data_IF_811431763465
#
_entry.id   IF_811431763465
#
_cell.length_a   1.000
_cell.length_b   1.000
_cell.length_c   1.000
_cell.angle_alpha   90.00
_cell.angle_beta   90.00
_cell.angle_gamma   90.00
#
_symmetry.space_group_name_H-M   'P 1'
#
loop_
_entity.id
_entity.type
_entity.pdbx_description
1 polymer ?
#
# COMPACT_ATOMS: atom_id res chain seq x y z
N UNK A 1 -10.12 -7.92 -1.39
CA UNK A 1 -10.77 -6.89 -1.18
C UNK A 1 -10.76 -6.14 0.45
N UNK A 2 -10.42 -6.68 1.26
CA UNK A 2 -9.98 -6.52 2.81
C UNK A 2 -8.99 -5.66 3.04
N UNK A 3 -7.70 -6.30 2.27
CA UNK A 3 -6.66 -5.05 2.23
C UNK A 3 -6.57 -3.91 1.62
N UNK A 4 -7.21 -3.73 0.76
CA UNK A 4 -7.32 -2.69 -0.13
C UNK A 4 -8.29 -1.51 0.72
N UNK A 5 -9.67 -2.44 1.24
CA UNK A 5 -10.02 -1.25 1.60
C UNK A 5 -9.59 -0.37 3.15
N UNK A 6 -8.56 -1.32 3.93
CA UNK A 6 -7.81 -0.85 4.52
C UNK A 6 -6.58 0.23 4.02
N UNK A 7 -6.48 -0.20 2.68
CA UNK A 7 -5.38 0.65 2.54
C UNK A 7 -6.10 1.74 1.91
N UNK A 8 -7.18 2.01 1.34
CA UNK A 8 -7.91 3.40 1.44
C UNK A 8 -7.92 3.85 3.06
N UNK A 9 -8.48 3.39 3.60
CA UNK A 9 -9.10 4.09 4.91
C UNK A 9 -7.29 4.56 5.40
N UNK A 10 -6.22 3.91 5.46
CA UNK A 10 -5.10 4.04 5.88
C UNK A 10 -4.34 5.61 4.99
N UNK A 11 -4.88 6.10 4.03
CA UNK A 11 -4.53 6.84 2.61
C UNK A 11 -4.97 8.15 3.16
N UNK A 12 -6.38 7.75 3.94
CA UNK A 12 -7.27 9.09 4.31
C UNK A 12 -6.86 9.44 5.80
N UNK A 13 -6.46 8.54 6.18
CA UNK A 13 -5.85 9.04 7.65
C UNK A 13 -4.10 9.80 7.30
N UNK A 14 -3.64 9.37 6.32
CA UNK A 14 -2.49 9.98 5.93
C UNK A 14 -2.74 11.29 5.45
N UNK A 15 -4.29 11.61 4.78
CA UNK A 15 -4.44 13.23 4.01
C UNK A 15 -4.78 13.65 5.53
N UNK A 16 -4.65 13.62 6.54
CA UNK A 16 -5.70 13.82 7.60
C UNK A 16 -4.89 14.32 8.74
N UNK A 17 -4.25 13.17 9.26
CA UNK A 17 -2.93 12.82 10.61
C UNK A 17 -1.41 13.24 10.10
N UNK A 18 -1.49 12.62 8.77
CA UNK A 18 0.08 12.74 8.06
C UNK A 18 -0.04 14.09 8.27
N UNK A 19 -0.55 14.95 7.62
CA UNK A 19 -0.16 16.61 7.58
C UNK A 19 -0.27 17.39 9.20
N UNK A 20 -0.15 16.66 10.64
CA UNK A 20 0.08 17.23 11.29
C UNK A 20 1.47 17.51 11.41
N UNK A 21 2.11 18.78 11.44
CA UNK A 21 3.65 19.42 11.82
C UNK A 21 4.29 18.20 12.69
N UNK A 22 5.32 17.77 12.62
CA UNK A 22 6.06 16.83 13.36
C UNK A 22 5.55 15.85 13.59
N UNK A 23 4.63 15.31 13.00
CA UNK A 23 3.99 13.91 12.97
C UNK A 23 4.25 12.86 11.52
N UNK A 24 4.27 13.80 10.14
CA UNK A 24 4.55 13.39 8.95
C UNK A 24 5.60 12.05 8.92
N UNK A 25 6.81 12.30 9.73
CA UNK A 25 7.93 11.05 9.35
C UNK A 25 7.66 9.81 10.25
N UNK A 26 6.67 10.06 11.36
CA UNK A 26 6.84 9.27 12.30
C UNK A 26 5.25 7.88 11.53
N UNK A 27 4.17 9.10 11.29
CA UNK A 27 2.86 8.60 10.43
C UNK A 27 3.51 7.41 9.35
N UNK A 28 4.56 8.26 8.51
CA UNK A 28 5.63 7.59 6.85
C UNK A 28 5.61 6.06 7.46
N UNK A 29 6.68 6.05 8.56
CA UNK A 29 7.16 4.97 8.94
C UNK A 29 6.47 4.04 9.41
N UNK A 30 5.01 4.76 10.35
CA UNK A 30 3.92 3.79 10.74
C UNK A 30 3.60 3.02 9.34
N UNK A 31 2.98 3.70 8.65
CA UNK A 31 2.22 3.31 7.25
C UNK A 31 3.16 2.15 6.36
N UNK A 32 4.75 2.77 6.17
CA UNK A 32 5.76 1.62 5.50
C UNK A 32 5.58 0.08 6.01
N UNK A 33 5.57 0.80 7.78
CA UNK A 33 5.54 -0.95 8.51
C UNK A 33 3.93 -1.94 8.57
N UNK A 34 3.11 -1.52 8.37
CA UNK A 34 1.68 -1.86 7.94
C UNK A 34 2.00 -2.45 6.14
N UNK A 35 2.56 -1.60 5.75
CA UNK A 35 2.10 -2.18 4.04
C UNK A 35 3.01 -3.17 4.15
N UNK A 36 4.43 -3.51 4.49
CA UNK A 36 5.18 -4.83 4.77
C UNK A 36 4.32 -5.20 5.23
N UNK A 37 3.96 -5.42 6.75
CA UNK A 37 2.47 -6.43 7.18
C UNK A 37 1.76 -6.97 6.41
N UNK A 38 1.33 -5.99 5.08
CA UNK A 38 -0.08 -6.53 4.66
C UNK A 38 0.68 -7.41 3.56
N UNK A 39 1.55 -7.06 2.56
CA UNK A 39 2.10 -7.30 1.44
C UNK A 39 3.93 -8.19 1.77
N UNK A 40 4.51 -7.53 2.23
CA UNK A 40 5.82 -8.13 2.31
C UNK A 40 6.62 -7.17 1.66
N UNK A 41 8.12 -7.94 0.81
CA UNK A 41 8.33 -7.41 0.01
C UNK A 41 7.76 -5.89 -1.08
N UNK A 42 7.45 -6.12 -1.22
CA UNK A 42 5.72 -5.10 -1.90
C UNK A 42 5.48 -3.87 -1.31
N UNK A 43 5.66 -4.38 0.37
CA UNK A 43 5.05 -3.25 1.27
C UNK A 43 6.56 -2.14 1.55
N UNK A 44 7.95 -2.71 1.12
CA UNK A 44 8.86 -1.64 1.06
C UNK A 44 8.67 -0.39 0.43
N UNK A 45 8.22 -0.38 -0.81
CA UNK A 45 7.75 0.80 -1.55
C UNK A 45 7.01 1.89 -0.85
N UNK A 46 6.58 1.19 -0.10
CA UNK A 46 6.16 2.33 0.64
C UNK A 46 6.88 3.39 1.76
N UNK A 47 7.98 2.94 1.78
CA UNK A 47 9.25 3.58 2.44
C UNK A 47 9.69 4.96 1.50
N UNK A 48 9.19 4.79 0.29
CA UNK A 48 9.80 5.69 -0.49
C UNK A 48 9.32 6.94 -0.11
N UNK A 49 8.25 7.40 0.61
CA UNK A 49 7.71 8.43 0.88
C UNK A 49 8.25 8.76 2.36
N UNK A 50 9.51 8.72 3.19
CA UNK A 50 10.09 8.66 3.99
C UNK A 50 11.32 9.94 3.26
N UNK A 51 11.70 9.41 1.72
CA UNK A 51 12.18 10.39 0.84
C UNK A 51 12.23 11.90 0.59
N UNK A 52 10.33 12.23 1.21
CA UNK A 52 10.29 13.24 1.00
C UNK A 52 9.45 13.92 2.38
N UNK A 53 11.07 14.51 3.35
CA UNK A 53 9.86 15.04 4.64
C UNK A 53 9.74 16.01 4.82
N UNK A 54 9.34 17.07 3.24
CA UNK A 54 8.39 18.17 3.17
C UNK A 54 7.23 17.67 3.51
N UNK A 55 6.35 16.25 3.07
CA UNK A 55 5.16 16.26 2.70
C UNK A 55 4.70 16.44 1.60
N UNK A 56 5.52 17.26 0.95
CA UNK A 56 4.66 17.89 -0.14
C UNK A 56 4.08 17.44 -1.60
N UNK A 57 4.93 16.08 -2.00
CA UNK A 57 4.89 15.63 -2.81
C UNK A 57 3.93 13.99 -1.95
N UNK A 58 4.59 13.49 -1.02
CA UNK A 58 4.08 12.62 -0.39
C UNK A 58 2.24 13.05 0.28
N UNK A 59 2.19 14.39 0.49
CA UNK A 59 0.66 14.51 1.04
C UNK A 59 -0.33 14.81 -0.20
N UNK A 60 -0.27 13.96 -1.67
CA UNK A 60 -1.40 13.83 -2.60
C UNK A 60 -1.43 12.47 -3.23
N UNK A 61 -0.42 11.29 -2.43
CA UNK A 61 -0.18 9.72 -3.43
C UNK A 61 -0.33 8.59 -2.34
N UNK A 62 -1.82 8.15 -3.23
CA UNK A 62 -2.42 7.34 -2.27
C UNK A 62 -1.65 5.99 -2.40
N UNK A 63 -0.34 5.60 -1.71
CA UNK A 63 0.69 4.81 -1.97
C UNK A 63 0.33 3.43 -1.68
N UNK A 64 -0.34 3.58 -0.10
CA UNK A 64 -0.77 2.16 -0.10
C UNK A 64 -1.87 1.38 -0.67
N UNK A 65 -3.04 2.55 -1.32
CA UNK A 65 -3.91 1.95 -2.05
C UNK A 65 -3.24 1.59 -3.54
N UNK A 66 -2.31 2.15 -3.99
CA UNK A 66 -1.27 1.65 -5.06
C UNK A 66 -0.95 0.02 -4.97
N UNK A 67 -0.61 0.13 -4.02
CA UNK A 67 0.46 -0.67 -3.40
C UNK A 67 -0.53 -1.98 -3.90
N UNK A 68 -1.82 -2.22 -3.22
CA UNK A 68 -2.52 -2.72 -2.95
C UNK A 68 -3.12 -3.02 -4.40
N UNK A 69 -3.09 -2.29 -4.92
CA UNK A 69 -3.89 -2.52 -6.47
C UNK A 69 -2.89 -3.52 -7.29
N UNK A 70 -1.68 -2.92 -7.22
CA UNK A 70 -0.10 -3.95 -7.72
C UNK A 70 -0.81 -5.24 -7.25
N UNK A 71 -1.07 -5.30 -6.27
CA UNK A 71 -1.01 -7.08 -5.78
C UNK A 71 -1.83 -7.31 -6.03
N UNK A 72 -3.44 -6.79 -5.98
CA UNK A 72 -4.74 -7.82 -6.76
C UNK A 72 -4.55 -7.74 -7.75
N UNK A 73 -3.86 -7.02 -9.36
CA UNK A 73 -3.73 -7.91 -10.52
C UNK A 73 -2.99 -9.04 -10.34
N UNK A 74 -1.96 -9.25 -9.60
CA UNK A 74 -1.15 -10.70 -8.97
C UNK A 74 -1.66 -11.86 -8.92
N UNK A 75 -2.33 -11.37 -7.68
CA UNK A 75 -3.16 -12.66 -7.64
C UNK A 75 -4.28 -13.10 -8.40
N UNK A 76 -5.00 -12.24 -9.35
CA UNK A 76 -5.59 -12.98 -9.96
C UNK A 76 -5.07 -13.86 -11.01
N UNK A 77 -3.95 -12.71 -11.61
CA UNK A 77 -3.29 -13.66 -12.68
C UNK A 77 -2.72 -15.71 -12.52
N UNK A 78 -2.34 -14.84 -10.77
CA UNK A 78 -2.11 -16.55 -10.39
C UNK A 78 -2.90 -17.81 -10.62
N UNK A 79 -4.41 -17.08 -10.14
CA UNK A 79 -5.59 -17.94 -9.95
C UNK A 79 -5.98 -17.89 -11.34
N UNK A 80 -6.21 -17.43 -12.21
CA UNK A 80 -6.46 -17.29 -13.74
C UNK A 80 -5.76 -18.45 -14.18
N UNK A 81 -4.12 -18.80 -14.16
CA UNK A 81 -3.06 -19.62 -14.49
C UNK A 81 -3.52 -20.84 -13.65
N UNK A 82 -3.97 -20.68 -12.48
CA UNK A 82 -4.65 -22.44 -11.71
C UNK A 82 -5.61 -22.68 -12.93
N UNK A 83 -6.63 -22.22 -12.92
CA UNK A 83 -7.61 -22.67 -13.29
C UNK A 83 -7.78 -23.40 -15.05
N UNK A 84 -6.35 -22.44 -15.66
CA UNK A 84 -6.57 -23.39 -16.94
C UNK A 84 -4.90 -24.33 -17.31
N UNK A 85 -4.47 -24.57 -16.44
CA UNK A 85 -3.79 -25.97 -15.96
C UNK A 85 -4.42 -27.21 -15.40
N UNK A 86 -5.50 -27.20 -15.49
CA UNK A 86 -6.63 -28.89 -14.69
C UNK A 86 -7.16 -28.74 -15.69
N UNK A 87 -6.64 -29.68 -16.47
CA UNK A 87 -7.47 -30.18 -17.79
C UNK A 87 -7.75 -31.79 -17.23
N UNK A 88 -8.32 -32.07 -16.59
CA UNK A 88 -9.37 -32.98 -15.86
C UNK A 88 -10.24 -33.11 -14.93
N UNK A 89 -11.27 -33.03 -15.91
CA UNK A 89 -12.71 -33.06 -15.04
C UNK A 89 -13.29 -34.37 -16.04
#
# INVERSE_FOLDING_TARGET
MAKLAVAVILDILDFTIGRIPGFELAFDVALGMAAVAMWGWPGLFAFWEIADPTGQIDGFAPTLTLIALSQMGKGQKKSARADHSDPAG
#
